data_IF_067569857258
#
_entry.id   IF_067569857258
#
_cell.length_a   1.000
_cell.length_b   1.000
_cell.length_c   1.000
_cell.angle_alpha   90.00
_cell.angle_beta   90.00
_cell.angle_gamma   90.00
#
_symmetry.space_group_name_H-M   'P 1'
#
loop_
_entity.id
_entity.type
_entity.pdbx_description
1 polymer ?
#
# COMPACT_ATOMS: atom_id res chain seq x y z
N UNK A 1 27.94 -4.18 15.17
CA UNK A 1 27.18 -5.33 15.82
C UNK A 1 26.09 -6.50 14.72
N UNK A 2 26.33 -6.83 13.58
CA UNK A 2 25.73 -6.85 12.38
C UNK A 2 24.69 -8.61 12.61
N UNK A 3 23.94 -7.89 12.81
CA UNK A 3 22.32 -9.77 13.40
C UNK A 3 22.63 -10.20 11.72
N UNK A 4 22.64 -11.60 12.27
CA UNK A 4 22.48 -12.98 11.85
C UNK A 4 21.06 -12.99 11.18
N UNK A 5 21.43 -12.82 9.63
CA UNK A 5 20.22 -13.01 8.77
C UNK A 5 19.23 -14.64 9.28
N UNK A 6 19.93 -15.55 9.74
CA UNK A 6 19.34 -16.57 10.38
C UNK A 6 18.55 -16.17 12.02
N UNK A 7 18.47 -14.97 12.58
CA UNK A 7 17.86 -14.75 13.55
C UNK A 7 16.86 -14.06 12.97
N UNK A 8 16.33 -13.32 12.03
CA UNK A 8 15.37 -12.53 11.27
C UNK A 8 14.58 -14.20 11.45
N UNK A 9 15.29 -15.00 10.44
CA UNK A 9 14.50 -16.57 10.50
C UNK A 9 13.88 -17.14 11.50
N UNK A 10 14.58 -17.32 12.67
CA UNK A 10 14.11 -18.02 13.70
C UNK A 10 13.29 -17.34 14.33
N UNK A 11 13.19 -16.04 14.54
CA UNK A 11 12.35 -15.10 14.86
C UNK A 11 10.89 -15.09 14.43
N UNK A 12 10.66 -15.09 12.86
CA UNK A 12 9.82 -15.13 12.32
C UNK A 12 8.67 -16.64 12.91
N UNK A 13 9.46 -17.59 12.71
CA UNK A 13 9.59 -18.64 13.21
C UNK A 13 8.42 -19.06 14.88
N UNK A 14 8.99 -18.27 15.63
CA UNK A 14 8.41 -18.08 16.88
C UNK A 14 7.27 -17.04 16.72
N UNK A 15 7.55 -16.04 16.47
CA UNK A 15 6.02 -15.13 16.17
C UNK A 15 4.75 -16.12 15.35
N UNK A 16 5.02 -17.01 14.63
CA UNK A 16 4.20 -17.61 13.77
C UNK A 16 3.53 -18.80 14.29
N UNK A 17 4.52 -19.34 15.95
CA UNK A 17 4.23 -20.72 16.77
C UNK A 17 2.89 -19.55 17.77
N UNK A 18 3.29 -18.74 18.32
CA UNK A 18 2.67 -18.06 18.89
C UNK A 18 0.67 -17.37 18.27
N UNK A 19 0.91 -17.13 17.06
CA UNK A 19 -0.15 -17.01 15.90
C UNK A 19 -0.99 -18.05 15.90
N UNK A 20 -0.34 -19.14 15.71
CA UNK A 20 -0.53 -20.42 15.69
C UNK A 20 -1.80 -21.23 16.74
N UNK A 21 -1.37 -20.39 17.99
CA UNK A 21 -1.64 -21.34 18.78
C UNK A 21 -2.95 -20.24 19.67
N UNK A 22 -3.41 -18.94 18.87
CA UNK A 22 -4.36 -18.30 19.09
C UNK A 22 -5.43 -18.53 18.28
N UNK A 23 -5.27 -19.16 16.90
CA UNK A 23 -6.22 -19.90 15.83
C UNK A 23 -6.91 -20.96 16.24
N UNK A 24 -6.86 -21.80 17.56
CA UNK A 24 -7.03 -22.98 17.12
C UNK A 24 -7.97 -22.98 18.62
N UNK A 25 -8.54 -22.28 19.13
CA UNK A 25 -9.18 -22.21 20.27
C UNK A 25 -10.65 -21.80 19.72
N UNK A 26 -10.96 -21.67 18.77
CA UNK A 26 -12.57 -21.63 17.95
C UNK A 26 -13.03 -22.39 16.92
N UNK A 27 -12.80 -23.40 16.65
CA UNK A 27 -13.18 -24.57 15.93
C UNK A 27 -13.72 -25.51 16.88
N UNK A 28 -15.23 -25.68 17.42
CA UNK A 28 -15.95 -26.67 17.58
C UNK A 28 -17.39 -26.47 17.04
N UNK A 29 -17.50 -26.93 16.27
CA UNK A 29 -19.05 -28.04 15.43
C UNK A 29 -19.66 -27.29 14.52
N UNK A 30 -20.14 -27.45 13.35
CA UNK A 30 -21.26 -28.11 12.60
C UNK A 30 -20.89 -28.97 11.13
N UNK A 31 -21.32 -30.10 11.39
CA UNK A 31 -21.45 -30.92 10.35
C UNK A 31 -22.89 -30.18 9.55
N UNK A 32 -22.65 -30.08 7.95
CA UNK A 32 -24.16 -30.75 7.36
C UNK A 32 -23.09 -30.76 5.87
N UNK A 33 -23.67 -31.93 5.63
CA UNK A 33 -23.23 -32.40 4.13
C UNK A 33 -23.85 -31.92 3.54
N UNK A 34 -23.15 -31.28 1.87
CA UNK A 34 -23.80 -30.91 0.56
C UNK A 34 -22.70 -31.83 -0.49
N UNK A 35 -23.20 -32.96 -1.59
CA UNK A 35 -22.51 -33.46 -2.50
C UNK A 35 -22.73 -31.73 -3.63
N UNK A 36 -21.75 -31.21 -3.75
CA UNK A 36 -21.42 -31.05 -5.17
C UNK A 36 -20.60 -32.03 -6.37
N UNK A 37 -21.48 -32.52 -7.39
CA UNK A 37 -20.92 -32.62 -8.35
C UNK A 37 -19.84 -32.55 -8.80
N UNK A 38 -18.91 -33.41 -9.59
CA UNK A 38 -17.27 -32.60 -10.45
C UNK A 38 -17.53 -32.07 -11.53
N UNK A 39 -17.50 -30.73 -11.35
CA UNK A 39 -16.93 -30.33 -13.48
C UNK A 39 -15.71 -30.74 -13.80
N UNK A 40 -15.92 -31.90 -14.96
CA UNK A 40 -14.58 -32.58 -15.45
C UNK A 40 -13.93 -31.09 -16.02
N UNK A 41 -12.38 -30.74 -15.54
CA UNK A 41 -12.01 -30.09 -16.27
C UNK A 41 -10.57 -31.01 -17.37
N UNK A 42 -10.88 -30.42 -18.34
CA UNK A 42 -10.07 -31.03 -19.43
C UNK A 42 -8.65 -30.16 -19.43
N UNK A 43 -7.83 -30.76 -19.15
CA UNK A 43 -5.53 -30.86 -19.24
C UNK A 43 -5.58 -29.45 -19.86
N UNK A 44 -5.61 -28.27 -19.94
CA UNK A 44 -4.74 -27.13 -20.37
C UNK A 44 -3.20 -26.95 -19.33
N UNK A 45 -2.61 -26.43 -20.00
CA UNK A 45 -1.12 -26.82 -19.28
C UNK A 45 -1.13 -26.07 -18.47
N UNK A 46 -0.14 -25.55 -17.60
CA UNK A 46 0.58 -24.63 -16.49
C UNK A 46 -0.40 -23.43 -16.70
N UNK A 47 -1.26 -22.81 -16.16
CA UNK A 47 -1.57 -21.33 -16.42
C UNK A 47 -0.61 -20.50 -15.57
N UNK A 48 -0.37 -19.72 -16.13
CA UNK A 48 0.39 -18.63 -15.07
C UNK A 48 -0.62 -17.60 -14.35
N UNK A 49 -0.11 -17.08 -13.50
CA UNK A 49 -0.77 -16.16 -12.47
C UNK A 49 -1.40 -15.11 -13.35
N UNK A 50 -1.09 -14.90 -14.18
CA UNK A 50 -2.19 -13.90 -15.39
C UNK A 50 -3.21 -14.05 -15.90
N UNK A 51 -3.29 -15.57 -16.12
CA UNK A 51 -4.22 -16.28 -17.05
C UNK A 51 -5.42 -16.65 -15.68
N UNK A 52 -5.06 -17.04 -14.81
CA UNK A 52 -6.35 -16.97 -13.64
C UNK A 52 -6.85 -15.89 -12.95
N UNK A 53 -5.85 -14.61 -12.79
CA UNK A 53 -6.64 -13.16 -12.59
C UNK A 53 -7.19 -13.03 -13.67
N UNK A 54 -6.65 -13.14 -14.82
CA UNK A 54 -7.71 -12.71 -16.22
C UNK A 54 -9.18 -13.66 -16.47
N UNK A 55 -9.11 -14.66 -15.95
CA UNK A 55 -10.03 -16.12 -15.37
C UNK A 55 -10.87 -14.99 -14.51
N UNK A 56 -10.47 -14.79 -13.48
CA UNK A 56 -11.64 -14.11 -12.62
C UNK A 56 -12.13 -12.58 -12.65
N UNK A 57 -11.46 -12.20 -13.68
CA UNK A 57 -11.74 -10.60 -13.81
C UNK A 57 -12.38 -10.68 -15.22
N UNK A 58 -12.28 -12.06 -15.92
CA UNK A 58 -13.48 -11.89 -17.11
C UNK A 58 -14.90 -12.90 -16.69
N UNK A 59 -15.06 -13.25 -15.41
CA UNK A 59 -16.00 -13.67 -15.45
C UNK A 59 -16.80 -12.55 -14.55
N UNK A 60 -16.34 -11.72 -13.67
CA UNK A 60 -17.06 -10.34 -13.69
C UNK A 60 -17.21 -9.29 -14.18
N UNK A 61 -16.93 -9.28 -15.29
CA UNK A 61 -16.99 -8.32 -16.23
C UNK A 61 -17.89 -8.61 -17.85
N UNK A 62 -18.79 -9.65 -17.19
CA UNK A 62 -19.33 -9.79 -18.37
C UNK A 62 -20.96 -8.90 -18.17
N UNK A 63 -21.35 -8.13 -17.45
CA UNK A 63 -22.90 -7.53 -17.20
C UNK A 63 -22.87 -5.51 -17.41
N UNK A 64 -21.62 -5.11 -17.87
CA UNK A 64 -21.74 -3.72 -18.13
C UNK A 64 -21.92 -3.90 -19.89
N UNK A 65 -22.77 -3.44 -20.56
CA UNK A 65 -22.92 -2.70 -21.98
C UNK A 65 -22.33 -1.20 -21.64
N UNK A 66 -21.41 -1.43 -22.67
CA UNK A 66 -20.64 0.06 -23.07
C UNK A 66 -21.33 0.79 -23.96
N UNK A 67 -21.52 1.66 -24.11
CA UNK A 67 -22.14 3.12 -24.92
C UNK A 67 -21.07 4.25 -24.52
N UNK A 68 -20.22 4.08 -26.00
CA UNK A 68 -19.59 5.38 -25.95
C UNK A 68 -19.90 6.89 -26.16
N UNK A 69 -19.51 7.55 -25.24
CA UNK A 69 -19.55 8.59 -25.10
C UNK A 69 -18.18 9.58 -25.70
N UNK A 70 -18.35 10.75 -26.71
CA UNK A 70 -17.47 11.42 -27.64
C UNK A 70 -16.65 12.20 -26.14
N UNK A 71 -15.30 12.39 -26.66
CA UNK A 71 -14.36 13.02 -25.45
C UNK A 71 -14.91 14.59 -25.77
N UNK A 72 -14.79 15.46 -24.30
CA UNK A 72 -14.99 17.04 -23.96
C UNK A 72 -13.79 17.73 -23.95
N UNK A 73 -13.90 18.31 -24.68
CA UNK A 73 -12.99 19.65 -25.21
C UNK A 73 -11.87 20.13 -23.73
N UNK A 74 -10.61 20.43 -23.51
CA UNK A 74 -10.23 20.80 -22.15
C UNK A 74 -9.85 22.19 -22.02
N UNK A 75 -11.40 22.45 -21.29
CA UNK A 75 -11.63 24.11 -20.62
C UNK A 75 -12.32 23.79 -19.38
N UNK A 76 -11.56 25.05 -18.54
CA UNK A 76 -12.39 25.30 -17.05
C UNK A 76 -12.29 24.10 -16.22
N UNK A 77 -11.03 23.89 -15.47
CA UNK A 77 -11.11 22.91 -14.43
C UNK A 77 -11.50 22.95 -13.26
N UNK A 78 -11.40 24.75 -13.11
CA UNK A 78 -11.11 25.16 -11.41
C UNK A 78 -12.40 25.25 -10.20
N UNK A 79 -13.52 25.06 -10.84
CA UNK A 79 -14.46 25.04 -10.48
C UNK A 79 -15.36 23.31 -10.46
N UNK A 80 -15.55 22.61 -11.17
CA UNK A 80 -15.74 21.43 -11.14
C UNK A 80 -15.16 20.36 -10.15
N UNK A 81 -13.79 20.76 -9.98
CA UNK A 81 -12.92 19.54 -8.92
C UNK A 81 -13.31 19.85 -8.32
N UNK A 82 -14.20 20.46 -7.18
CA UNK A 82 -14.48 20.79 -6.05
C UNK A 82 -15.76 19.58 -5.52
N UNK A 83 -16.27 19.52 -6.84
CA UNK A 83 -17.63 18.31 -7.02
C UNK A 83 -17.01 16.94 -7.40
N UNK A 84 -15.84 16.53 -7.54
CA UNK A 84 -15.58 15.39 -8.37
C UNK A 84 -15.17 14.42 -7.14
N UNK A 85 -14.73 14.90 -6.15
CA UNK A 85 -14.79 13.67 -4.68
C UNK A 85 -14.61 14.60 -3.25
N UNK A 86 -15.00 13.59 -2.39
CA UNK A 86 -15.25 13.69 -0.85
C UNK A 86 -14.18 13.10 -0.31
N UNK A 87 -13.63 14.38 0.41
CA UNK A 87 -13.00 13.58 1.60
C UNK A 87 -12.87 14.01 2.89
N UNK A 88 -12.99 12.56 3.63
CA UNK A 88 -13.22 12.60 5.57
C UNK A 88 -11.59 12.67 5.53
N UNK A 89 -11.44 13.11 7.05
CA UNK A 89 -10.62 12.57 8.33
C UNK A 89 -10.92 11.71 8.59
N UNK A 90 -10.12 10.65 8.93
CA UNK A 90 -10.36 9.42 10.37
C UNK A 90 -9.93 10.48 11.75
N UNK A 91 -10.70 9.93 12.35
CA UNK A 91 -10.21 10.66 14.50
C UNK A 91 -9.87 9.45 14.74
N UNK A 92 -8.84 8.04 15.24
CA UNK A 92 -8.89 7.34 16.08
C UNK A 92 -9.22 7.98 17.77
N UNK A 93 -9.62 6.47 18.26
CA UNK A 93 -10.30 7.10 19.58
C UNK A 93 -9.25 5.97 20.38
N UNK A 94 -8.43 6.28 21.03
CA UNK A 94 -7.21 5.32 22.06
C UNK A 94 -8.59 5.29 23.31
N UNK A 95 -9.23 6.03 23.34
CA UNK A 95 -9.54 5.58 25.07
C UNK A 95 -10.77 4.60 24.88
N UNK A 96 -11.31 3.75 26.01
CA UNK A 96 -12.46 2.56 25.51
C UNK A 96 -13.79 2.62 25.87
N UNK A 97 -13.80 4.70 25.70
CA UNK A 97 -15.24 4.93 26.06
C UNK A 97 -16.21 5.61 24.97
N UNK A 98 -14.93 5.51 23.86
CA UNK A 98 -15.85 6.13 22.06
C UNK A 98 -15.25 5.35 21.42
N UNK A 99 -16.02 5.69 20.00
CA UNK A 99 -15.64 5.28 18.48
C UNK A 99 -15.36 6.32 17.97
N UNK A 100 -14.21 5.30 16.87
CA UNK A 100 -13.52 6.47 16.00
C UNK A 100 -14.60 6.87 15.27
N UNK A 101 -14.05 7.91 14.78
CA UNK A 101 -15.49 8.44 13.54
C UNK A 101 -14.77 9.36 12.80
N UNK A 102 -15.42 9.41 11.28
CA UNK A 102 -14.99 10.74 9.82
C UNK A 102 -15.31 11.61 10.51
N UNK A 103 -14.83 12.64 9.41
CA UNK A 103 -15.42 13.76 9.52
C UNK A 103 -15.25 14.79 8.11
N UNK A 104 -16.03 14.92 7.24
CA UNK A 104 -16.03 15.38 6.20
C UNK A 104 -15.09 17.05 5.71
N UNK A 105 -14.01 16.67 5.47
CA UNK A 105 -13.10 17.93 5.04
C UNK A 105 -13.36 19.02 3.89
N UNK A 106 -13.26 19.93 3.45
CA UNK A 106 -13.05 20.63 2.22
C UNK A 106 -12.15 20.23 1.30
N UNK A 107 -11.87 19.49 0.22
CA UNK A 107 -11.17 19.48 -0.56
C UNK A 107 -10.18 20.29 -0.90
N UNK A 108 -9.94 20.95 -0.82
CA UNK A 108 -9.30 22.48 -0.86
C UNK A 108 -8.42 22.67 0.09
N UNK A 109 -9.12 22.70 1.57
CA UNK A 109 -8.31 22.67 2.36
C UNK A 109 -7.83 21.65 2.64
N UNK A 110 -7.89 20.68 2.61
CA UNK A 110 -7.36 19.53 3.11
C UNK A 110 -5.99 19.74 2.30
N UNK A 111 -5.99 19.76 0.53
CA UNK A 111 -4.90 19.94 0.05
C UNK A 111 -4.07 21.01 0.39
N UNK A 112 -4.51 22.20 0.63
CA UNK A 112 -3.75 23.59 1.72
C UNK A 112 -3.21 23.26 3.17
N UNK A 113 -3.61 22.66 3.66
CA UNK A 113 -3.14 22.47 5.37
C UNK A 113 -3.07 21.32 5.83
N UNK A 114 -3.20 20.15 4.70
CA UNK A 114 -2.43 18.72 5.84
C UNK A 114 -1.11 18.86 4.43
N UNK A 115 -1.32 18.63 3.17
CA UNK A 115 -0.47 18.04 2.39
C UNK A 115 0.08 19.09 1.54
N UNK A 116 0.49 20.28 1.70
CA UNK A 116 0.81 21.54 1.68
C UNK A 116 1.78 22.28 2.65
N UNK A 117 1.04 22.12 4.02
CA UNK A 117 1.54 22.17 5.24
C UNK A 117 1.74 23.91 5.26
N UNK A 118 0.77 24.79 4.91
CA UNK A 118 1.30 26.41 4.71
C UNK A 118 1.10 26.76 6.15
N UNK A 119 2.06 26.01 6.77
CA UNK A 119 2.07 26.87 8.43
C UNK A 119 2.33 28.36 8.52
N UNK A 120 1.34 29.39 8.61
CA UNK A 120 2.07 31.04 8.69
C UNK A 120 2.60 30.73 10.41
N UNK A 121 3.40 31.16 10.49
CA UNK A 121 4.44 31.07 11.74
C UNK A 121 4.08 32.80 11.93
N UNK A 122 3.27 32.74 12.64
CA UNK A 122 3.10 33.95 13.52
C UNK A 122 4.47 34.31 13.61
N UNK A 123 5.29 35.30 13.40
CA UNK A 123 5.96 36.85 13.80
C UNK A 123 7.29 36.40 13.15
N UNK A 124 8.34 36.01 12.33
CA UNK A 124 9.11 35.97 11.64
C UNK A 124 9.03 36.00 10.00
N UNK A 125 9.54 36.20 9.56
CA UNK A 125 9.82 36.65 7.93
C UNK A 125 9.42 35.46 7.42
N UNK A 126 7.94 35.43 6.43
CA UNK A 126 7.76 34.24 5.86
C UNK A 126 8.29 33.38 4.67
N UNK A 127 9.07 32.33 5.58
CA UNK A 127 9.20 31.65 4.11
C UNK A 127 8.13 30.81 3.80
N UNK A 128 7.39 30.25 3.55
CA UNK A 128 6.81 29.16 3.54
C UNK A 128 7.70 28.27 2.71
N UNK A 129 8.26 27.40 3.47
CA UNK A 129 8.70 25.95 2.91
C UNK A 129 7.96 25.29 3.24
N UNK A 130 7.41 24.70 1.98
CA UNK A 130 6.82 23.69 1.79
C UNK A 130 7.28 22.25 2.44
N UNK A 131 6.72 21.54 3.30
CA UNK A 131 7.25 20.15 3.90
C UNK A 131 7.36 19.23 2.57
N UNK A 132 8.73 18.61 2.82
CA UNK A 132 8.98 17.21 2.12
C UNK A 132 8.53 15.93 2.78
N UNK A 133 8.45 15.21 2.37
CA UNK A 133 7.83 13.61 2.41
C UNK A 133 7.37 12.84 1.92
N UNK A 134 6.34 12.05 2.60
CA UNK A 134 5.40 10.68 1.41
C UNK A 134 3.75 11.29 1.62
N UNK A 135 3.22 11.03 0.06
CA UNK A 135 1.80 10.42 0.51
C UNK A 135 1.28 9.58 -0.09
N UNK A 136 0.90 8.69 0.85
CA UNK A 136 0.73 7.36 0.27
C UNK A 136 -0.66 7.03 0.03
N UNK A 137 -1.07 6.47 -1.78
CA UNK A 137 -2.87 6.48 -2.01
C UNK A 137 -3.19 5.23 -2.19
N UNK A 138 -3.59 4.83 -1.21
CA UNK A 138 -3.47 3.16 -1.36
C UNK A 138 -5.23 3.56 -2.57
N UNK A 139 -4.56 2.58 -3.06
CA UNK A 139 -5.67 1.65 -4.90
C UNK A 139 -6.18 0.39 -4.50
N UNK A 140 -7.12 0.05 -5.48
CA UNK A 140 -7.49 -0.87 -5.87
C UNK A 140 -7.12 -1.26 -7.27
N UNK A 141 -6.26 -2.03 -7.50
CA UNK A 141 -5.25 -2.21 -8.61
C UNK A 141 -6.12 -2.73 -9.79
N UNK A 142 -7.61 -2.80 -10.01
CA UNK A 142 -8.60 -3.27 -11.06
C UNK A 142 -9.47 -1.80 -11.38
N UNK A 143 -9.16 -0.81 -10.11
CA UNK A 143 -9.96 0.25 -10.07
C UNK A 143 -9.73 1.74 -11.12
N UNK A 144 -10.15 1.44 -12.30
CA UNK A 144 -9.93 2.74 -13.14
C UNK A 144 -10.14 4.10 -12.23
N UNK A 145 -11.18 4.02 -11.70
CA UNK A 145 -11.18 5.63 -10.73
C UNK A 145 -10.50 5.70 -9.73
N UNK A 146 -9.84 5.17 -9.32
CA UNK A 146 -8.78 4.86 -8.21
C UNK A 146 -7.69 5.92 -8.98
N UNK A 147 -7.36 5.34 -10.11
CA UNK A 147 -6.41 5.99 -11.26
C UNK A 147 -6.63 7.15 -11.56
N UNK A 148 -7.52 7.44 -11.71
CA UNK A 148 -7.97 8.65 -12.35
C UNK A 148 -8.02 9.55 -11.16
N UNK A 149 -8.27 9.62 -10.46
CA UNK A 149 -8.16 10.16 -8.80
C UNK A 149 -6.90 10.44 -8.72
N UNK A 150 -6.14 9.46 -8.64
CA UNK A 150 -4.34 9.92 -8.34
C UNK A 150 -4.12 10.73 -9.30
N UNK A 151 -4.00 10.69 -10.27
CA UNK A 151 -3.85 11.32 -11.56
C UNK A 151 -4.24 12.84 -11.01
N UNK A 152 -5.48 13.73 -10.96
CA UNK A 152 -6.40 14.49 -10.46
C UNK A 152 -5.66 14.84 -9.36
N UNK A 153 -5.41 13.89 -8.16
CA UNK A 153 -4.38 14.65 -7.03
C UNK A 153 -3.13 15.43 -7.50
N UNK A 154 -2.04 14.08 -8.11
CA UNK A 154 -0.94 14.43 -8.33
C UNK A 154 -1.15 15.83 -9.03
N UNK A 155 -1.95 16.49 -10.40
CA UNK A 155 -1.94 17.55 -10.85
C UNK A 155 -2.56 18.52 -9.94
N UNK A 156 -3.13 18.40 -9.18
CA UNK A 156 -3.54 19.41 -7.85
C UNK A 156 -2.31 19.89 -7.21
N UNK A 157 -1.17 18.71 -6.60
CA UNK A 157 -0.71 18.59 -5.73
C UNK A 157 0.49 19.83 -6.53
N UNK A 158 0.94 19.31 -8.19
CA UNK A 158 1.91 19.89 -8.77
C UNK A 158 1.88 21.45 -8.60
N UNK A 159 0.46 21.64 -9.22
CA UNK A 159 -0.35 22.78 -9.72
C UNK A 159 0.50 23.74 -8.25
N UNK A 160 -0.49 23.35 -7.17
CA UNK A 160 -0.26 24.50 -5.61
C UNK A 160 1.21 24.55 -5.40
N UNK A 161 1.95 23.36 -5.31
CA UNK A 161 3.51 23.48 -5.42
C UNK A 161 4.39 24.66 -6.27
N UNK A 162 3.40 24.86 -7.77
CA UNK A 162 4.21 25.72 -8.61
C UNK A 162 3.77 26.98 -8.05
N UNK A 163 2.62 27.06 -7.50
CA UNK A 163 2.39 28.20 -7.24
C UNK A 163 3.32 28.93 -6.12
N UNK A 164 3.81 28.08 -4.90
CA UNK A 164 4.29 28.41 -4.07
C UNK A 164 6.05 28.66 -4.09
N UNK A 165 6.30 28.51 -5.84
CA UNK A 165 7.65 28.52 -5.97
C UNK A 165 7.77 30.07 -5.97
N UNK A 166 8.99 30.35 -5.93
CA UNK A 166 9.25 31.96 -5.56
C UNK A 166 8.97 32.88 -6.79
N UNK A 167 8.87 32.28 -7.75
CA UNK A 167 8.51 32.82 -9.55
C UNK A 167 8.27 31.84 -10.11
N UNK A 168 7.44 31.12 -9.77
CA UNK A 168 6.73 30.02 -10.40
C UNK A 168 7.25 29.44 -11.67
N UNK A 169 8.80 29.34 -11.37
CA UNK A 169 9.73 29.56 -12.94
C UNK A 169 10.08 27.67 -12.33
N UNK A 170 10.11 27.61 -11.04
CA UNK A 170 10.90 26.47 -10.57
C UNK A 170 10.26 25.03 -10.78
N UNK A 171 10.18 24.07 -11.49
CA UNK A 171 9.98 22.75 -10.99
C UNK A 171 9.08 22.21 -9.71
N UNK A 172 8.47 21.87 -9.09
CA UNK A 172 7.97 21.20 -7.82
C UNK A 172 9.30 20.16 -7.43
N UNK A 173 9.34 19.97 -6.24
CA UNK A 173 10.16 18.96 -6.13
C UNK A 173 9.20 17.82 -5.91
N UNK A 174 8.79 17.23 -6.89
CA UNK A 174 7.72 16.10 -6.75
C UNK A 174 8.08 14.61 -7.59
N UNK A 175 7.83 13.81 -6.89
CA UNK A 175 7.89 12.39 -7.46
C UNK A 175 6.77 11.31 -7.26
N UNK A 176 6.50 10.39 -8.36
CA UNK A 176 5.39 9.73 -8.06
C UNK A 176 6.10 8.36 -8.01
N UNK A 177 5.74 7.60 -6.60
CA UNK A 177 6.52 6.22 -6.52
C UNK A 177 5.31 5.23 -7.05
N UNK A 178 6.08 4.36 -7.40
CA UNK A 178 5.27 3.35 -8.32
C UNK A 178 5.65 1.77 -7.70
N UNK A 179 4.65 0.69 -6.98
CA UNK A 179 4.40 -0.24 -6.66
C UNK A 179 4.46 -1.11 -7.58
N UNK A 180 4.04 -0.90 -8.91
CA UNK A 180 3.55 -1.73 -10.17
C UNK A 180 4.96 -2.03 -10.82
N UNK A 181 6.03 -1.00 -10.83
CA UNK A 181 7.36 -1.21 -11.28
C UNK A 181 8.58 -1.60 -10.34
N UNK A 182 9.62 -2.66 -10.53
CA UNK A 182 10.68 -2.74 -9.55
C UNK A 182 11.99 -2.29 -10.36
N UNK A 183 12.62 -1.94 -8.97
CA UNK A 183 13.48 -0.65 -8.46
C UNK A 183 14.84 -1.29 -10.52
N UNK A 184 15.04 -2.20 -10.71
CA UNK A 184 15.77 -2.75 -11.95
C UNK A 184 15.40 -2.24 -13.44
N UNK A 185 14.14 -1.82 -13.32
CA UNK A 185 13.35 -0.53 -14.66
C UNK A 185 13.64 0.85 -14.35
N UNK A 186 14.22 1.26 -13.37
CA UNK A 186 13.98 2.26 -13.52
C UNK A 186 14.56 3.21 -14.59
N UNK A 187 15.97 2.65 -15.46
CA UNK A 187 16.39 3.46 -15.96
C UNK A 187 15.30 3.69 -17.70
N UNK A 188 14.01 2.98 -17.37
CA UNK A 188 13.17 2.76 -18.38
C UNK A 188 12.10 3.66 -18.15
N UNK A 189 11.78 3.84 -17.09
CA UNK A 189 11.03 5.10 -16.56
C UNK A 189 11.72 6.63 -16.94
N UNK A 190 12.89 6.46 -16.51
CA UNK A 190 13.37 7.49 -16.97
C UNK A 190 13.34 8.16 -17.99
N UNK A 191 13.69 7.27 -19.00
CA UNK A 191 13.32 6.96 -20.60
C UNK A 191 11.88 8.17 -20.91
N UNK A 192 11.16 7.28 -20.54
CA UNK A 192 9.62 7.34 -20.55
C UNK A 192 9.48 9.05 -20.37
N UNK A 193 9.65 9.60 -19.00
CA UNK A 193 9.36 10.55 -18.34
C UNK A 193 9.95 11.61 -19.42
N UNK A 194 11.31 11.37 -19.66
CA UNK A 194 12.02 12.23 -20.47
C UNK A 194 11.44 12.42 -22.16
N UNK A 195 10.89 11.76 -22.49
CA UNK A 195 10.20 11.33 -23.66
C UNK A 195 11.12 10.65 -24.84
N UNK A 196 12.19 10.09 -24.39
CA UNK A 196 13.48 9.42 -25.73
C UNK A 196 12.92 8.23 -26.00
N UNK A 197 11.79 7.46 -25.54
CA UNK A 197 10.82 5.97 -25.17
C UNK A 197 9.55 6.33 -25.59
N UNK A 198 8.73 5.51 -26.71
CA UNK A 198 7.22 5.72 -26.65
C UNK A 198 6.90 4.86 -25.13
N UNK A 199 5.27 5.07 -24.82
CA UNK A 199 4.95 4.28 -24.08
C UNK A 199 4.76 2.80 -24.58
N UNK A 200 4.91 1.86 -25.81
CA UNK A 200 4.96 0.88 -25.76
C UNK A 200 6.44 0.22 -25.66
N UNK A 201 7.27 1.03 -26.17
CA UNK A 201 8.88 0.74 -25.12
C UNK A 201 8.94 0.69 -24.06
N UNK A 202 8.13 1.36 -23.70
CA UNK A 202 8.24 1.67 -21.26
C UNK A 202 7.49 0.35 -21.41
N UNK A 203 6.53 -0.07 -22.04
CA UNK A 203 5.77 -1.34 -21.47
C UNK A 203 6.55 -2.54 -21.76
N UNK A 204 7.28 -2.61 -22.90
CA UNK A 204 7.72 -3.67 -23.40
C UNK A 204 9.33 -3.86 -22.34
N UNK A 205 9.65 -2.82 -21.62
CA UNK A 205 10.71 -2.34 -21.25
C UNK A 205 10.88 -2.45 -20.27
N UNK A 206 9.86 -2.13 -19.51
CA UNK A 206 9.31 -2.87 -17.63
C UNK A 206 8.77 -3.81 -17.96
N UNK A 207 8.44 -4.84 -18.80
CA UNK A 207 8.16 -5.95 -18.96
C UNK A 207 6.23 -6.13 -18.11
N UNK A 208 5.85 -4.98 -18.48
CA UNK A 208 4.38 -5.07 -17.38
C UNK A 208 3.57 -6.19 -17.60
N UNK A 209 3.25 -6.70 -19.06
CA UNK A 209 2.27 -7.53 -18.94
C UNK A 209 2.82 -8.81 -18.49
N UNK A 210 3.68 -8.77 -18.12
CA UNK A 210 4.60 -10.28 -17.37
C UNK A 210 4.77 -10.07 -16.08
N UNK A 211 4.93 -8.63 -15.75
CA UNK A 211 5.74 -8.02 -14.22
C UNK A 211 4.38 -7.80 -13.28
N UNK A 212 3.29 -7.34 -13.63
CA UNK A 212 1.87 -6.68 -13.18
C UNK A 212 1.00 -7.44 -13.94
N UNK A 213 -0.15 -7.96 -12.73
CA UNK A 213 -1.30 -8.44 -13.47
C UNK A 213 -2.13 -7.50 -13.82
N UNK A 214 -2.25 -6.13 -13.62
CA UNK A 214 -3.69 -5.59 -14.10
C UNK A 214 -2.91 -4.69 -15.39
N UNK A 215 -4.07 -4.29 -16.13
CA UNK A 215 -4.16 -3.84 -17.40
C UNK A 215 -3.36 -2.02 -17.54
N UNK A 216 -2.24 -2.18 -18.18
CA UNK A 216 -1.72 -0.36 -18.03
C UNK A 216 -2.83 0.91 -18.48
N UNK A 217 -3.77 0.06 -19.12
CA UNK A 217 -4.99 1.29 -19.39
C UNK A 217 -5.44 1.90 -18.20
N UNK A 218 -5.53 1.23 -17.10
CA UNK A 218 -6.13 1.71 -15.64
C UNK A 218 -5.38 3.10 -15.10
N UNK A 219 -4.09 2.90 -15.38
CA UNK A 219 -2.91 3.51 -14.78
C UNK A 219 -2.36 4.83 -16.29
N UNK A 220 -2.80 4.67 -17.29
CA UNK A 220 -2.33 5.52 -18.38
C UNK A 220 -2.53 6.88 -17.81
N UNK A 221 -3.73 7.63 -17.16
CA UNK A 221 -3.63 8.76 -16.78
C UNK A 221 -2.95 9.09 -15.93
N UNK A 222 -2.03 8.69 -15.37
CA UNK A 222 -1.04 8.94 -14.28
C UNK A 222 0.21 9.19 -15.18
N UNK A 223 0.96 7.99 -16.08
CA UNK A 223 1.21 8.12 -17.09
C UNK A 223 1.74 9.16 -17.76
N UNK A 224 0.89 9.24 -18.54
CA UNK A 224 0.59 10.56 -19.31
C UNK A 224 0.76 11.86 -18.88
N UNK A 225 -0.05 12.33 -17.62
CA UNK A 225 0.38 13.00 -16.42
C UNK A 225 1.87 13.61 -15.82
N UNK A 226 2.42 12.36 -15.59
CA UNK A 226 3.80 12.12 -15.38
C UNK A 226 4.85 12.67 -16.62
N UNK A 227 4.54 12.04 -17.63
CA UNK A 227 5.44 12.10 -19.25
C UNK A 227 5.24 14.19 -19.37
N UNK A 228 3.97 14.43 -19.41
CA UNK A 228 3.66 15.73 -19.70
C UNK A 228 4.09 17.05 -18.50
N UNK A 229 4.04 16.62 -17.47
CA UNK A 229 4.53 17.39 -16.67
C UNK A 229 6.16 17.37 -15.71
N UNK A 230 6.79 16.29 -16.58
CA UNK A 230 7.79 16.07 -16.54
C UNK A 230 8.05 15.44 -14.53
N UNK A 231 7.20 14.92 -14.28
CA UNK A 231 7.36 14.39 -12.80
C UNK A 231 8.09 13.18 -13.38
N UNK A 232 9.33 12.97 -11.95
CA UNK A 232 9.80 11.67 -12.16
C UNK A 232 9.02 10.82 -11.43
N UNK A 233 9.38 9.41 -12.15
CA UNK A 233 8.03 8.38 -11.80
C UNK A 233 9.48 7.34 -11.00
N UNK A 234 9.01 7.08 -9.80
CA UNK A 234 10.31 6.50 -8.69
C UNK A 234 9.80 4.48 -9.38
N UNK A 235 10.29 3.50 -9.20
CA UNK A 235 10.21 2.40 -9.24
C UNK A 235 10.66 1.85 -7.86
N UNK A 236 9.45 1.50 -6.74
CA UNK A 236 9.52 0.99 -5.78
C UNK A 236 9.96 -0.28 -5.16
N UNK A 237 9.32 -1.39 -5.92
CA UNK A 237 8.74 -2.75 -5.91
C UNK A 237 10.27 -3.34 -5.78
N UNK A 238 10.31 -4.54 -5.02
CA UNK A 238 11.43 -5.38 -5.43
C UNK A 238 11.44 -5.95 -6.35
N UNK A 239 12.64 -6.49 -7.02
CA UNK A 239 12.79 -7.52 -8.87
C UNK A 239 12.06 -8.69 -7.68
N UNK A 240 11.18 -9.01 -9.04
CA UNK A 240 10.54 -10.54 -9.02
C UNK A 240 11.28 -11.71 -8.69
N UNK A 241 12.81 -11.73 -9.67
CA UNK A 241 13.65 -12.57 -9.26
C UNK A 241 14.09 -12.71 -8.21
N UNK A 242 14.76 -11.65 -7.00
CA UNK A 242 14.72 -11.57 -5.81
C UNK A 242 13.65 -11.79 -4.65
N UNK A 243 12.56 -11.58 -4.88
CA UNK A 243 11.48 -12.19 -4.17
C UNK A 243 11.07 -13.08 -4.17
N UNK A 244 11.10 -13.88 -5.12
CA UNK A 244 10.96 -15.45 -5.50
C UNK A 244 12.00 -16.37 -5.20
N UNK A 245 12.72 -15.70 -4.51
CA UNK A 245 14.03 -16.72 -3.71
C UNK A 245 13.35 -16.59 -2.26
N UNK A 246 13.02 -15.53 -1.48
CA UNK A 246 12.21 -15.49 -0.19
C UNK A 246 10.64 -16.36 -0.31
N UNK A 247 9.97 -16.27 -1.58
CA UNK A 247 8.85 -17.10 -1.87
C UNK A 247 8.81 -18.25 -1.37
N UNK A 248 10.56 -18.66 -1.74
CA UNK A 248 10.54 -20.39 -2.09
C UNK A 248 11.69 -20.68 -0.62
N UNK A 249 12.20 -19.98 -0.19
CA UNK A 249 13.14 -20.63 0.79
C UNK A 249 12.97 -19.77 2.10
N UNK A 250 11.91 -18.31 2.13
CA UNK A 250 11.58 -17.53 3.42
C UNK A 250 13.28 -16.54 3.33
N UNK A 251 13.57 -15.73 4.43
CA UNK A 251 14.87 -14.80 4.35
C UNK A 251 16.08 -15.90 4.54
N UNK A 252 16.36 -17.33 4.58
CA UNK A 252 17.22 -18.36 4.41
C UNK A 252 17.67 -17.81 3.32
N UNK A 253 17.42 -18.23 1.85
CA UNK A 253 17.38 -17.95 0.32
C UNK A 253 17.89 -16.60 0.04
N UNK A 254 17.94 -15.88 1.26
CA UNK A 254 18.17 -14.21 0.58
C UNK A 254 19.42 -14.03 0.83
N UNK A 255 20.13 -13.66 -0.15
CA UNK A 255 21.49 -13.44 0.15
C UNK A 255 22.01 -11.91 0.53
N UNK A 256 22.62 -11.71 1.64
CA UNK A 256 23.15 -10.45 2.28
C UNK A 256 23.18 -8.70 1.15
N UNK A 257 23.91 -9.66 0.06
CA UNK A 257 24.41 -8.50 -0.94
C UNK A 257 22.85 -7.63 -1.03
N UNK A 258 22.05 -9.06 -1.86
CA UNK A 258 20.57 -8.72 -2.40
C UNK A 258 19.71 -7.74 -1.51
N UNK A 259 19.70 -8.96 0.05
CA UNK A 259 19.10 -8.02 1.19
C UNK A 259 19.05 -6.43 1.09
N UNK A 260 20.39 -6.23 0.80
CA UNK A 260 20.99 -4.34 1.41
C UNK A 260 20.39 -3.59 0.06
N UNK A 261 20.11 -4.37 -0.89
CA UNK A 261 19.24 -3.14 -2.10
C UNK A 261 18.02 -2.25 -1.59
N UNK A 262 16.67 -3.57 -0.57
CA UNK A 262 15.62 -3.39 -0.17
C UNK A 262 15.62 -3.00 1.41
N UNK A 263 16.45 -3.80 1.85
CA UNK A 263 16.32 -3.48 3.61
C UNK A 263 17.73 -2.28 4.24
N UNK A 264 16.97 -1.21 4.17
CA UNK A 264 18.25 0.23 4.36
C UNK A 264 18.30 -0.07 6.06
N UNK A 265 17.62 -0.85 6.63
CA UNK A 265 17.78 -0.50 8.39
C UNK A 265 17.42 -2.28 8.56
N UNK A 266 18.49 -2.84 8.61
CA UNK A 266 18.24 -4.68 8.93
C UNK A 266 17.67 -4.94 10.19
N UNK A 267 18.31 -3.93 11.22
CA UNK A 267 17.85 -3.87 12.51
C UNK A 267 16.44 -3.82 13.46
N UNK A 268 16.10 -2.46 12.47
CA UNK A 268 14.76 -1.77 12.52
C UNK A 268 14.12 -2.81 11.54
N UNK A 269 13.92 -3.38 10.66
CA UNK A 269 13.36 -3.94 9.46
C UNK A 269 12.95 -5.08 10.69
N UNK A 270 13.73 -5.89 11.49
CA UNK A 270 13.36 -6.98 12.36
C UNK A 270 12.51 -6.51 13.53
N UNK A 271 13.04 -5.46 14.11
CA UNK A 271 11.95 -5.04 15.27
C UNK A 271 10.08 -4.36 14.85
N UNK A 272 10.47 -4.28 13.73
CA UNK A 272 9.09 -3.28 13.60
C UNK A 272 7.88 -4.60 13.54
N UNK A 273 8.54 -5.58 13.03
CA UNK A 273 7.41 -7.10 13.44
C UNK A 273 7.09 -7.45 14.46
N UNK A 274 8.02 -6.99 15.51
CA UNK A 274 7.76 -8.08 16.81
C UNK A 274 6.55 -7.29 17.64
N UNK A 275 5.81 -6.35 17.74
CA UNK A 275 4.93 -5.68 19.15
C UNK A 275 3.67 -6.36 18.69
N UNK A 276 3.02 -6.39 19.44
CA UNK A 276 1.39 -7.08 19.40
C UNK A 276 0.66 -6.20 18.51
N UNK A 277 0.95 -4.74 18.35
CA UNK A 277 0.18 -3.75 17.13
C UNK A 277 0.86 -4.45 15.42
N UNK A 278 1.47 -5.03 15.00
CA UNK A 278 2.07 -5.54 14.13
C UNK A 278 1.43 -7.18 14.07
N UNK A 279 1.36 -8.13 15.15
CA UNK A 279 1.09 -9.07 15.21
C UNK A 279 -0.72 -9.03 14.93
N UNK A 280 -1.96 -7.95 15.14
CA UNK A 280 -3.01 -7.40 15.17
C UNK A 280 -3.06 -7.22 13.70
N UNK A 281 -2.30 -6.19 12.61
CA UNK A 281 -2.04 -5.97 11.66
C UNK A 281 -1.95 -7.14 10.75
N UNK A 282 -1.39 -8.27 11.45
CA UNK A 282 -1.10 -9.21 9.96
C UNK A 282 -2.26 -10.57 10.12
N UNK A 283 -2.75 -10.39 11.38
CA UNK A 283 -4.15 -11.41 11.38
C UNK A 283 -4.88 -10.84 10.35
N UNK A 284 -5.24 -9.36 10.54
CA UNK A 284 -6.35 -8.73 10.04
C UNK A 284 -6.15 -8.13 8.19
N UNK A 285 -4.90 -8.25 8.03
CA UNK A 285 -4.49 -7.56 6.71
C UNK A 285 -3.65 -8.60 6.24
N UNK A 286 -2.76 -9.61 6.98
CA UNK A 286 -1.65 -10.44 5.45
C UNK A 286 -2.10 -12.00 5.82
N UNK A 287 -2.98 -12.35 6.90
CA UNK A 287 -3.61 -13.86 7.42
C UNK A 287 -4.68 -14.04 5.65
N UNK A 288 -5.36 -12.90 6.11
CA UNK A 288 -6.60 -13.10 5.32
C UNK A 288 -6.27 -12.52 3.47
N UNK A 289 -5.54 -12.21 3.35
CA UNK A 289 -5.17 -11.93 1.93
C UNK A 289 -3.89 -13.47 1.46
N UNK A 290 -3.76 -14.09 2.26
CA UNK A 290 -2.83 -15.07 1.99
C UNK A 290 -4.06 -16.20 1.81
N UNK A 291 -5.08 -16.03 2.53
CA UNK A 291 -6.27 -17.39 2.81
C UNK A 291 -7.15 -16.90 1.31
N UNK A 292 -6.94 -15.51 0.52
CA UNK A 292 -7.42 -15.44 -0.51
C UNK A 292 -6.70 -16.12 -2.00
N UNK A 293 -5.28 -15.81 -1.46
CA UNK A 293 -4.50 -16.13 -2.33
C UNK A 293 -4.71 -17.63 -2.91
N UNK A 294 -4.50 -18.04 -1.72
CA UNK A 294 -4.77 -19.90 -1.78
C UNK A 294 -5.98 -20.22 -2.05
N UNK A 295 -7.18 -19.96 -1.87
CA UNK A 295 -8.51 -20.02 -2.30
C UNK A 295 -8.89 -19.52 -3.55
N UNK A 296 -7.33 -18.89 -4.45
CA UNK A 296 -7.86 -18.21 -6.14
C UNK A 296 -6.20 -19.31 -6.52
N UNK A 297 -6.04 -20.64 -5.47
CA UNK A 297 -4.79 -21.29 -6.25
C UNK A 297 -3.35 -20.60 -7.18
N UNK A 298 -2.77 -19.94 -6.59
CA UNK A 298 -2.22 -18.72 -6.95
C UNK A 298 -0.68 -19.07 -6.20
N UNK A 299 -0.92 -19.70 -4.73
CA UNK A 299 0.18 -19.85 -3.89
C UNK A 299 1.30 -21.23 -4.81
N UNK A 300 0.69 -21.43 -5.93
CA UNK A 300 1.61 -22.45 -6.09
C UNK A 300 2.56 -22.07 -7.56
N UNK A 301 2.80 -20.43 -7.54
CA UNK A 301 3.42 -20.09 -8.48
C UNK A 301 4.08 -18.96 -8.09
N UNK A 302 5.36 -18.48 -8.14
CA UNK A 302 6.15 -17.33 -7.39
C UNK A 302 5.88 -16.52 -8.57
N UNK A 303 6.02 -15.03 -7.58
CA UNK A 303 5.96 -13.60 -8.29
C UNK A 303 7.04 -13.63 -9.92
N UNK A 304 8.02 -14.30 -10.00
CA UNK A 304 8.64 -14.55 -11.33
C UNK A 304 7.98 -15.62 -12.43
N UNK A 305 6.97 -15.73 -11.38
CA UNK A 305 6.06 -17.08 -12.50
C UNK A 305 6.81 -18.24 -12.42
N UNK A 306 7.88 -18.83 -11.23
CA UNK A 306 8.34 -20.27 -11.04
C UNK A 306 6.95 -21.27 -10.88
N UNK A 307 6.52 -22.25 -11.22
CA UNK A 307 5.94 -23.32 -10.84
C UNK A 307 6.58 -24.16 -9.75
N UNK A 308 5.79 -24.32 -8.54
CA UNK A 308 6.14 -24.95 -7.19
C UNK A 308 4.91 -25.99 -7.05
N UNK A 309 5.45 -27.40 -6.64
CA UNK A 309 5.08 -28.59 -6.14
C UNK A 309 3.88 -28.12 -4.98
N UNK A 310 4.10 -27.43 -3.95
CA UNK A 310 3.14 -27.63 -3.19
C UNK A 310 2.83 -25.79 -2.69
N UNK A 311 1.70 -25.28 -2.21
CA UNK A 311 1.29 -24.19 -1.80
C UNK A 311 2.62 -23.63 -1.23
N UNK A 312 2.95 -21.78 -1.35
CA UNK A 312 3.43 -21.45 -0.38
C UNK A 312 3.44 -21.47 0.85
N UNK A 313 4.15 -21.65 1.37
CA UNK A 313 3.58 -21.50 3.34
C UNK A 313 3.27 -20.16 3.73
N UNK A 314 2.50 -20.28 4.72
CA UNK A 314 2.18 -18.61 5.18
C UNK A 314 3.32 -17.66 5.83
N UNK A 315 4.62 -18.59 5.97
CA UNK A 315 5.91 -17.61 5.88
C UNK A 315 6.52 -17.05 5.36
N UNK A 316 6.42 -18.00 4.15
CA UNK A 316 7.41 -17.87 3.08
C UNK A 316 6.59 -16.56 2.22
N UNK A 317 4.99 -16.24 2.39
CA UNK A 317 4.16 -15.52 2.14
C UNK A 317 4.18 -14.07 2.65
N UNK A 318 4.06 -14.63 4.17
CA UNK A 318 4.51 -13.14 4.87
C UNK A 318 5.77 -12.83 4.64
N UNK A 319 7.07 -13.62 5.05
CA UNK A 319 8.69 -13.19 4.08
C UNK A 319 8.57 -12.34 2.83
N UNK A 320 7.52 -12.65 2.02
CA UNK A 320 7.39 -11.91 0.79
C UNK A 320 6.87 -10.02 1.11
N UNK A 321 5.95 -10.69 2.36
CA UNK A 321 4.72 -9.74 2.11
C UNK A 321 5.96 -8.25 2.86
N UNK A 322 6.45 -8.45 4.21
CA UNK A 322 7.06 -7.56 4.70
C UNK A 322 8.52 -7.00 3.76
N UNK A 323 9.16 -8.11 3.14
CA UNK A 323 10.44 -7.83 2.67
C UNK A 323 9.64 -6.63 1.06
N UNK A 324 8.52 -6.48 0.65
CA UNK A 324 7.96 -5.99 -0.38
C UNK A 324 7.80 -4.77 0.09
N UNK A 325 7.17 -4.23 1.21
CA UNK A 325 7.02 -3.45 2.11
C UNK A 325 7.63 -2.70 2.25
N UNK A 326 9.05 -2.99 2.95
CA UNK A 326 10.43 -2.33 3.01
C UNK A 326 11.26 -2.07 1.69
N UNK A 327 10.83 -2.54 0.67
CA UNK A 327 11.61 -2.16 -0.45
C UNK A 327 11.08 -0.78 -0.75
N UNK A 328 9.39 -0.74 -0.60
CA UNK A 328 8.45 0.29 -1.35
C UNK A 328 8.89 1.51 -0.37
N UNK A 329 9.00 1.70 0.88
CA UNK A 329 9.15 2.37 1.89
C UNK A 329 10.74 3.18 1.71
N UNK A 330 11.69 1.65 1.93
CA UNK A 330 13.29 2.04 1.89
C UNK A 330 13.50 3.26 0.97
N UNK A 331 12.97 2.24 -0.99
CA UNK A 331 13.32 3.60 -1.80
C UNK A 331 12.64 4.86 -1.81
N UNK A 332 11.38 5.12 -1.34
CA UNK A 332 10.75 5.94 -1.05
C UNK A 332 11.75 7.35 -0.12
N UNK A 333 12.15 6.71 0.65
CA UNK A 333 12.51 7.50 2.08
C UNK A 333 13.70 7.52 1.38
N UNK A 334 14.61 7.09 0.09
CA UNK A 334 15.99 6.84 -0.15
C UNK A 334 15.95 8.91 -1.00
N UNK A 335 14.53 8.45 -1.73
CA UNK A 335 14.48 9.64 -2.78
C UNK A 335 14.07 10.73 -2.53
N UNK A 336 13.32 11.12 -0.80
CA UNK A 336 12.68 12.24 -0.13
C UNK A 336 14.08 12.54 0.44
N UNK A 337 15.23 11.72 1.17
CA UNK A 337 16.21 12.11 1.51
C UNK A 337 17.17 13.01 0.50
N UNK A 338 17.43 12.22 -0.84
CA UNK A 338 18.20 12.82 -1.65
C UNK A 338 17.29 13.84 -2.47
N UNK A 339 16.09 14.30 -1.83
CA UNK A 339 15.41 15.25 -2.53
C UNK A 339 14.83 16.56 -1.46
N UNK A 340 15.53 16.80 -0.57
CA UNK A 340 15.11 17.80 0.50
C UNK A 340 13.94 18.39 -0.07
N UNK A 341 13.04 18.58 0.79
CA UNK A 341 12.04 19.23 0.77
C UNK A 341 10.67 18.76 0.01
N UNK A 342 11.18 17.67 -0.81
CA UNK A 342 10.35 17.01 -2.01
C UNK A 342 9.30 16.22 -0.99
N UNK A 343 8.68 16.04 -2.43
CA UNK A 343 7.11 15.19 -1.96
C UNK A 343 7.26 13.93 -3.48
N UNK A 344 7.24 12.47 -2.68
CA UNK A 344 6.88 12.05 -3.00
C UNK A 344 5.29 11.24 -3.11
N UNK A 345 4.79 10.78 -3.65
CA UNK A 345 3.45 10.34 -3.96
C UNK A 345 3.47 8.84 -4.36
N UNK A 346 3.36 8.18 -3.42
CA UNK A 346 3.32 6.81 -3.75
C UNK A 346 1.83 6.02 -4.08
N UNK A 347 1.83 5.39 -5.25
CA UNK A 347 0.34 5.10 -5.63
C UNK A 347 0.94 2.90 -5.16
N UNK A 348 0.15 2.82 -4.52
CA UNK A 348 0.16 1.32 -3.90
C UNK A 348 -0.82 0.65 -3.36
N UNK A 349 -0.92 -0.10 -3.62
CA UNK A 349 -2.48 -1.06 -3.08
C UNK A 349 -2.70 -0.64 -1.78
N UNK A 350 -4.24 -0.95 -1.40
CA UNK A 350 -4.89 -0.47 -0.35
C UNK A 350 -4.14 -1.25 0.99
N UNK A 351 -3.95 -2.28 0.64
CA UNK A 351 -3.54 -3.71 1.98
C UNK A 351 -1.91 -3.26 2.42
N UNK A 352 -1.37 -2.12 1.36
CA UNK A 352 0.32 -1.73 2.06
C UNK A 352 0.08 -0.59 3.31
N UNK A 353 -1.39 0.12 2.59
CA UNK A 353 -1.35 1.42 3.08
C UNK A 353 -2.09 1.44 4.73
N UNK A 354 -3.18 0.39 5.02
CA UNK A 354 -3.80 0.71 5.73
C UNK A 354 -3.28 -0.01 6.86
N UNK A 355 -4.01 0.62 8.47
CA UNK A 355 -3.14 0.25 9.55
C UNK A 355 -1.79 0.76 10.07
N UNK A 356 -1.31 1.42 9.27
CA UNK A 356 -0.19 1.85 9.35
C UNK A 356 0.91 1.07 9.47
N UNK A 357 1.22 -0.64 9.42
CA UNK A 357 1.85 -1.48 9.55
C UNK A 357 2.67 -1.59 7.89
N UNK A 358 2.13 -1.83 6.65
CA UNK A 358 2.99 -1.59 5.80
C UNK A 358 3.96 -0.92 5.31
N UNK A 359 3.37 0.02 3.99
CA UNK A 359 4.54 1.23 3.81
C UNK A 359 4.88 2.09 4.62
N UNK A 360 3.75 2.47 5.18
CA UNK A 360 3.42 4.37 5.84
C UNK A 360 4.13 3.86 7.04
N UNK A 361 3.87 2.84 7.70
CA UNK A 361 4.48 2.99 9.32
C UNK A 361 6.38 2.73 9.15
N UNK A 362 6.76 1.45 8.42
CA UNK A 362 8.17 1.22 7.43
C UNK A 362 8.87 2.70 7.34
N UNK A 363 8.53 3.72 6.48
CA UNK A 363 8.86 4.98 5.82
C UNK A 363 8.93 6.11 6.96
N UNK A 364 8.25 5.59 7.98
CA UNK A 364 8.19 6.27 9.30
C UNK A 364 9.38 6.28 10.04
N UNK A 365 9.14 4.75 10.27
CA UNK A 365 10.65 4.19 11.09
C UNK A 365 12.16 4.99 10.53
N UNK A 366 12.13 4.31 9.04
CA UNK A 366 13.18 5.32 8.47
C UNK A 366 13.53 6.22 8.95
N UNK A 367 12.47 7.60 8.45
CA UNK A 367 12.68 8.48 8.70
C UNK A 367 13.09 9.02 10.30
N UNK A 368 12.62 8.09 11.60
CA UNK A 368 12.70 8.78 12.63
C UNK A 368 14.63 8.61 13.02
N UNK A 369 14.61 7.51 12.45
CA UNK A 369 16.00 6.96 12.90
C UNK A 369 17.37 7.87 12.68
N UNK A 370 16.91 8.29 11.44
CA UNK A 370 17.82 9.46 11.10
C UNK A 370 17.51 11.14 11.70
N UNK A 371 16.11 10.64 12.10
CA UNK A 371 16.27 11.92 13.34
C UNK A 371 17.18 12.26 15.00
N UNK A 372 17.07 10.58 15.19
CA UNK A 372 18.15 10.56 16.26
C UNK A 372 19.43 10.43 16.12
N UNK A 373 19.89 10.59 15.01
CA UNK A 373 21.11 10.72 14.24
C UNK A 373 21.71 12.29 14.52
N UNK A 374 20.82 12.70 14.30
CA UNK A 374 20.40 14.74 13.69
C UNK A 374 20.08 15.70 14.78
N UNK A 375 20.92 15.54 15.95
CA UNK A 375 20.71 16.74 17.32
C UNK A 375 20.23 17.82 17.23
N UNK A 376 20.15 18.76 15.95
CA UNK A 376 20.08 20.18 15.87
C UNK A 376 19.06 20.74 14.67
N UNK A 377 18.66 19.78 13.34
CA UNK A 377 18.60 20.43 12.56
C UNK A 377 16.95 20.28 11.64
N UNK A 378 15.85 19.89 12.20
CA UNK A 378 14.79 19.70 11.90
C UNK A 378 14.14 20.26 12.98
N UNK A 379 13.31 21.40 12.99
CA UNK A 379 12.32 21.20 13.71
C UNK A 379 10.98 21.02 13.25
N UNK A 380 10.62 20.21 11.77
CA UNK A 380 9.79 19.98 11.09
C UNK A 380 9.20 18.42 10.63
N UNK A 381 8.60 17.96 11.39
CA UNK A 381 8.42 16.58 10.98
C UNK A 381 8.00 16.39 9.49
N UNK A 382 8.59 15.48 8.59
CA UNK A 382 8.52 15.80 7.34
C UNK A 382 6.67 14.66 7.16
N UNK A 383 6.33 14.95 5.79
CA UNK A 383 5.06 14.65 5.71
C UNK A 383 5.11 13.13 5.65
N UNK A 384 4.18 12.11 5.84
CA UNK A 384 4.09 10.73 6.07
C UNK A 384 2.08 10.82 5.74
N UNK A 385 1.51 10.75 5.25
CA UNK A 385 0.09 10.33 5.36
C UNK A 385 -0.22 9.33 4.59
N UNK A 386 -1.58 8.93 5.15
CA UNK A 386 -2.27 7.72 4.53
C UNK A 386 -3.26 8.08 4.05
N UNK A 387 -3.36 7.90 2.62
CA UNK A 387 -4.96 8.01 1.85
C UNK A 387 -5.37 6.73 1.61
N UNK A 388 -6.68 6.32 1.69
CA UNK A 388 -7.47 5.25 1.17
C UNK A 388 -8.17 6.02 0.15
N UNK A 389 -8.66 5.55 -1.46
CA UNK A 389 -8.90 5.90 -2.29
C UNK A 389 -10.38 4.68 -2.47
N UNK A 390 -11.94 5.84 -2.27
CA UNK A 390 -12.80 4.70 -2.48
C UNK A 390 -12.98 3.23 -1.24
N UNK A 391 -12.71 3.26 -0.37
CA UNK A 391 -12.64 2.28 0.65
C UNK A 391 -13.65 1.57 0.16
N UNK A 392 -13.41 0.16 0.86
CA UNK A 392 -14.88 -0.72 0.44
C UNK A 392 -15.48 -1.41 1.89
N UNK A 393 -15.97 -2.08 1.81
CA UNK A 393 -16.40 -3.27 3.35
C UNK A 393 -15.21 -4.17 3.52
N UNK A 394 -14.79 -4.54 2.06
CA UNK A 394 -13.69 -6.04 2.37
C UNK A 394 -12.00 -5.16 2.58
N UNK A 395 -12.13 -4.04 2.97
CA UNK A 395 -10.58 -3.46 3.01
C UNK A 395 -10.57 -3.30 4.57
N UNK A 396 -11.61 -3.30 4.83
CA UNK A 396 -11.84 -3.25 6.71
C UNK A 396 -12.64 -4.29 7.61
N UNK A 397 -13.04 -5.71 6.89
CA UNK A 397 -13.04 -7.09 6.96
C UNK A 397 -11.91 -7.71 8.00
N UNK A 398 -12.30 -8.43 8.65
CA UNK A 398 -11.33 -9.39 9.09
C UNK A 398 -11.75 -10.77 8.36
N UNK A 399 -12.68 -10.89 7.64
CA UNK A 399 -13.10 -11.94 7.22
C UNK A 399 -12.67 -11.97 5.30
N UNK A 400 -11.33 -12.19 5.35
CA UNK A 400 -11.39 -12.33 3.99
C UNK A 400 -12.04 -13.18 2.82
N UNK A 401 -13.16 -13.70 3.46
CA UNK A 401 -14.23 -14.55 2.33
C UNK A 401 -14.08 -13.92 0.96
N UNK A 402 -13.81 -15.41 0.39
CA UNK A 402 -13.59 -15.18 -1.04
C UNK A 402 -14.89 -14.56 -1.56
N UNK A 403 -15.91 -14.78 -0.82
CA UNK A 403 -17.16 -14.43 -1.15
C UNK A 403 -17.72 -13.07 -0.41
N UNK A 404 -16.96 -12.25 0.32
CA UNK A 404 -16.71 -10.91 0.52
C UNK A 404 -16.53 -10.14 -0.71
N UNK A 405 -15.21 -10.92 -1.00
CA UNK A 405 -14.24 -9.92 -2.42
C UNK A 405 -15.56 -9.95 -3.06
N UNK A 406 -16.24 -11.27 -3.99
CA UNK A 406 -16.87 -11.45 -5.22
C UNK A 406 -18.32 -10.10 -4.90
N UNK A 407 -18.68 -10.17 -3.64
CA UNK A 407 -19.75 -9.27 -3.39
C UNK A 407 -19.66 -7.92 -2.70
N UNK A 408 -18.65 -7.76 -2.71
CA UNK A 408 -18.29 -5.58 -2.48
C UNK A 408 -18.16 -4.51 -3.32
N UNK A 409 -18.71 -4.99 -4.64
CA UNK A 409 -19.01 -4.10 -5.80
C UNK A 409 -20.00 -2.68 -5.19
N UNK A 410 -20.73 -3.15 -4.16
CA UNK A 410 -21.57 -2.50 -3.46
C UNK A 410 -21.03 -1.22 -2.72
N UNK A 411 -20.74 0.21 -3.28
CA UNK A 411 -21.02 1.24 -2.45
C UNK A 411 -20.53 0.97 -1.13
N UNK A 412 -19.30 0.77 -0.46
CA UNK A 412 -19.41 1.45 1.03
C UNK A 412 -19.71 2.58 1.23
N UNK A 413 -20.34 2.89 2.07
CA UNK A 413 -20.43 4.39 2.97
C UNK A 413 -19.23 3.96 3.59
N UNK A 414 -18.64 5.49 4.04
CA UNK A 414 -17.37 5.33 4.71
C UNK A 414 -17.85 5.12 6.37
N UNK A 415 -18.66 5.70 6.49
CA UNK A 415 -19.38 5.43 7.81
C UNK A 415 -19.42 3.71 8.55
N UNK A 416 -19.58 2.89 6.77
CA UNK A 416 -19.87 1.23 7.94
C UNK A 416 -18.28 0.81 7.70
N UNK A 417 -17.28 1.37 7.54
CA UNK A 417 -15.61 0.99 7.72
C UNK A 417 -15.43 0.93 9.07
N UNK A 418 -14.37 -0.16 9.69
CA UNK A 418 -13.73 -0.82 10.23
C UNK A 418 -12.34 1.11 10.33
N UNK A 419 -13.13 1.63 11.11
CA UNK A 419 -11.77 3.03 11.19
C UNK A 419 -10.70 3.12 11.93
N UNK A 420 -10.39 2.05 12.80
CA UNK A 420 -9.21 1.13 13.37
C UNK A 420 -9.13 -0.06 13.90
N UNK A 421 -8.18 -0.25 14.16
CA UNK A 421 -7.87 -1.88 14.82
C UNK A 421 -7.28 -1.46 16.77
N UNK A 422 -8.05 -2.32 17.66
CA UNK A 422 -7.03 -2.37 18.60
C UNK A 422 -6.50 -3.84 19.07
N UNK A 423 -5.41 -3.16 20.06
CA UNK A 423 -4.12 -4.40 20.20
C UNK A 423 -3.53 -4.20 21.61
N UNK A 424 -3.69 -5.26 22.07
CA UNK A 424 -3.41 -5.55 23.39
C UNK A 424 -1.60 -5.17 23.69
N UNK A 425 -1.49 -4.70 24.83
CA UNK A 425 -0.27 -4.90 25.60
C UNK A 425 0.68 -6.07 25.30
N UNK A 426 2.07 -6.15 24.97
CA UNK A 426 3.01 -6.72 24.69
C UNK A 426 3.27 -7.88 26.36
N UNK A 427 2.74 -7.49 27.19
CA UNK A 427 3.22 -8.24 28.37
C UNK A 427 2.21 -8.63 28.84
N UNK A 428 1.07 -9.19 28.37
CA UNK A 428 0.06 -9.88 28.85
C UNK A 428 0.04 -11.72 27.62
N UNK A 429 1.38 -12.02 28.61
CA UNK A 429 1.45 -13.45 28.49
C UNK A 429 0.20 -14.25 28.91
N UNK A 430 -0.02 -15.41 28.12
CA UNK A 430 -1.45 -16.54 27.73
C UNK A 430 -1.29 -17.30 29.43
N UNK A 431 -0.18 -16.85 30.45
CA UNK A 431 -0.04 -17.72 31.63
C UNK A 431 -1.05 -17.59 33.13
N UNK A 432 -1.81 -16.37 33.05
CA UNK A 432 -2.74 -16.26 34.21
C UNK A 432 -3.96 -16.56 33.67
N UNK A 433 -4.78 -17.86 34.89
CA UNK A 433 -5.82 -18.50 34.12
C UNK A 433 -7.12 -17.65 34.89
N UNK A 434 -6.99 -16.44 35.26
CA UNK A 434 -7.55 -15.30 35.56
C UNK A 434 -7.84 -14.15 34.99
N UNK A 435 -9.67 -15.23 33.94
CA UNK A 435 -9.83 -14.37 32.63
C UNK A 435 -10.94 -13.06 33.38
N UNK A 436 -10.54 -12.50 34.45
CA UNK A 436 -11.30 -11.00 34.62
C UNK A 436 -10.33 -10.45 33.67
N UNK A 437 -11.53 -9.91 32.32
CA UNK A 437 -10.83 -8.86 31.77
C UNK A 437 -9.77 -8.10 31.88
N UNK A 438 -8.53 -8.19 31.51
CA UNK A 438 -7.70 -6.66 31.64
C UNK A 438 -7.94 -5.28 31.19
N UNK A 439 -8.09 -4.53 31.29
CA UNK A 439 -8.83 -3.63 31.19
C UNK A 439 -7.00 -2.72 30.20
N UNK A 440 -6.46 -3.12 30.04
CA UNK A 440 -4.97 -3.00 29.04
C UNK A 440 -5.21 -2.57 27.34
N UNK A 441 -6.28 -2.22 26.92
CA UNK A 441 -5.52 -2.18 25.46
C UNK A 441 -4.28 -1.51 25.02
N UNK A 442 -3.43 -1.82 24.20
CA UNK A 442 -2.35 -1.53 23.99
C UNK A 442 -1.97 -0.21 23.43
N UNK A 443 -3.53 -0.04 22.57
CA UNK A 443 -3.18 1.07 21.74
C UNK A 443 -4.34 1.06 20.81
N UNK A 444 -4.52 1.72 19.49
CA UNK A 444 -5.08 1.92 18.26
C UNK A 444 -4.18 1.99 17.38
N UNK A 445 -4.59 1.30 15.81
CA UNK A 445 -4.28 1.22 13.91
C UNK A 445 -5.23 1.97 13.23
N UNK A 446 -5.17 3.67 13.54
CA UNK A 446 -6.25 3.69 12.51
C UNK A 446 -6.16 3.47 11.46
N UNK A 447 -7.30 2.86 10.73
CA UNK A 447 -7.08 2.57 9.11
C UNK A 447 -6.46 3.25 8.02
N UNK A 448 -6.12 4.54 8.23
CA UNK A 448 -5.16 5.68 7.61
C UNK A 448 -5.90 7.14 7.92
N UNK A 449 -4.97 8.09 7.74
CA UNK A 449 -5.25 9.16 8.18
C UNK A 449 -6.40 10.07 7.56
N UNK A 450 -6.77 9.77 6.10
CA UNK A 450 -7.95 10.26 5.18
C UNK A 450 -8.21 8.96 4.24
N UNK A 451 -9.70 9.48 3.98
CA UNK A 451 -10.92 8.68 2.94
C UNK A 451 -11.09 9.60 2.17
N UNK A 452 -10.62 9.34 0.36
CA UNK A 452 -11.17 10.02 -0.74
C UNK A 452 -12.36 9.40 -1.04
N UNK A 453 -13.38 9.65 -1.71
CA UNK A 453 -14.41 8.97 -2.35
C UNK A 453 -14.66 9.66 -3.50
N UNK A 454 -15.03 8.91 -4.63
CA UNK A 454 -14.74 10.01 -5.84
C UNK A 454 -16.74 10.42 -5.92
N UNK A 455 -17.21 10.84 -6.30
CA UNK A 455 -18.58 11.00 -6.36
C UNK A 455 -18.93 10.84 -7.54
N UNK A 456 -18.51 9.88 -8.47
CA UNK A 456 -18.60 9.34 -9.66
C UNK A 456 -18.40 7.63 -10.24
#
# INVERSE_FOLDING_TARGET
MLLNMNEVSGFLILVMAMISSATSATTNNCSTSNKILPLAFHSAGPLSRRNLVDAAVKTIGAGVLATSLPSPAIAKISTEVETSYSVYQIFPDASENLSPYIKAINPAKFLQNKILNTQKQQGRQNKNVAKGGAIWLGEHHNAKRDHDLQALFIENIYNERKAMSRNGKDAPKLAIGLEQVQIQYQPILDAFVQGTISEEEMLSGCEWATRWSWPFENYRSVFTLAQKLKIPLIALNVNSEDLAKVEVDGFRGFDRKIGRKYIKDPVGFSEFIKPASYRTYSAFVIEPSYDLHKKMGILKTTIAGQVRKDDMSFLNFFSGRVLWDEAMAGNAYQWTKENEGGVMIGLIGADHVKFEKGVVGRYQRLVDKDKDKDDKKSTADPLNVAVLLNPTLIDTSPSGSADAYMNAYSSAYPDQLTLQLRYLKDDITPSSPDRSLPSSTGGVLPLADYIVVSNV
#
